data_IF_709548497566
#
_entry.id   IF_709548497566
#
_cell.length_a   1.000
_cell.length_b   1.000
_cell.length_c   1.000
_cell.angle_alpha   90.00
_cell.angle_beta   90.00
_cell.angle_gamma   90.00
#
_symmetry.space_group_name_H-M   'P 1'
#
loop_
_entity.id
_entity.type
_entity.pdbx_description
1 polymer ?
#
# COMPACT_ATOMS: atom_id res chain seq x y z
N UNK A 1 -14.94 9.50 -6.55
CA UNK A 1 -14.14 8.26 -6.34
C UNK A 1 -14.39 7.55 -7.78
N UNK A 2 -13.48 7.54 -8.96
CA UNK A 2 -13.38 6.48 -9.71
C UNK A 2 -13.68 4.99 -9.33
N UNK A 3 -13.96 3.99 -10.23
CA UNK A 3 -13.25 2.65 -10.03
C UNK A 3 -12.54 2.16 -10.27
N UNK A 4 -11.30 2.77 -10.57
CA UNK A 4 -10.16 2.92 -10.62
C UNK A 4 -8.96 2.91 -9.06
N UNK A 5 -9.86 3.84 -8.82
CA UNK A 5 -9.39 4.36 -6.95
C UNK A 5 -9.93 3.00 -5.95
N UNK A 6 -11.22 2.30 -6.11
CA UNK A 6 -11.83 1.40 -5.65
C UNK A 6 -11.15 0.14 -5.62
N UNK A 7 -10.55 -0.38 -6.58
CA UNK A 7 -9.77 -1.15 -7.52
C UNK A 7 -8.14 -1.09 -6.13
N UNK A 8 -7.49 -0.25 -6.73
CA UNK A 8 -6.10 0.60 -6.19
C UNK A 8 -6.60 0.16 -4.58
N UNK A 9 -7.15 0.67 -3.87
CA UNK A 9 -7.33 0.57 -2.49
C UNK A 9 -7.46 -0.54 -1.94
N UNK A 10 -8.47 -1.39 -2.94
CA UNK A 10 -8.97 -2.71 -2.86
C UNK A 10 -7.22 -3.49 -2.54
N UNK A 11 -6.57 -3.53 -3.21
CA UNK A 11 -5.20 -4.24 -3.63
C UNK A 11 -4.76 -4.53 -2.73
N UNK A 12 -4.41 -2.81 -2.21
CA UNK A 12 -3.30 -2.13 -0.97
C UNK A 12 -4.13 -2.83 0.42
N UNK A 13 -5.29 -3.15 0.60
CA UNK A 13 -5.75 -4.00 2.02
C UNK A 13 -5.67 -5.33 1.48
N UNK A 14 -5.50 -6.07 0.31
CA UNK A 14 -5.70 -7.38 0.68
C UNK A 14 -4.39 -7.55 0.62
N UNK A 15 -3.39 -6.94 0.04
CA UNK A 15 -1.95 -7.02 0.16
C UNK A 15 -1.52 -6.92 1.41
N UNK A 16 -1.62 -6.15 2.54
CA UNK A 16 -1.36 -5.05 3.74
C UNK A 16 -2.36 -6.51 4.80
N UNK A 17 -3.59 -7.26 4.42
CA UNK A 17 -4.04 -8.10 5.10
C UNK A 17 -3.95 -9.93 5.35
N UNK A 18 -2.73 -9.74 3.93
CA UNK A 18 -2.38 -11.17 3.75
C UNK A 18 -1.12 -11.32 4.60
N UNK A 19 -0.76 -10.39 5.10
CA UNK A 19 0.66 -10.27 5.98
C UNK A 19 0.48 -10.57 6.99
N UNK A 20 1.99 -11.73 8.09
CA UNK A 20 1.54 -11.67 9.41
C UNK A 20 2.14 -10.27 10.37
N UNK A 21 1.30 -10.56 11.47
CA UNK A 21 1.21 -9.77 12.17
C UNK A 21 2.92 -8.89 12.49
N UNK A 22 3.38 -7.62 12.35
CA UNK A 22 4.87 -7.21 12.33
C UNK A 22 5.44 -8.14 11.32
N UNK A 23 4.91 -8.38 10.27
CA UNK A 23 5.78 -8.11 8.88
C UNK A 23 6.25 -7.25 8.77
N UNK A 24 7.54 -7.10 8.59
CA UNK A 24 8.23 -5.63 7.99
C UNK A 24 7.98 -5.12 6.21
N UNK A 25 7.78 -4.25 5.87
CA UNK A 25 7.64 -4.35 3.49
C UNK A 25 8.53 -2.64 4.43
N UNK A 26 8.55 -2.92 2.74
CA UNK A 26 9.11 -1.35 1.90
C UNK A 26 8.28 -0.80 1.47
N UNK A 27 7.54 0.51 2.43
CA UNK A 27 6.45 1.50 1.50
C UNK A 27 6.44 1.92 0.37
N UNK A 28 7.88 2.44 0.13
CA UNK A 28 8.25 2.85 -1.16
C UNK A 28 8.49 1.94 -2.62
N UNK A 29 9.14 0.92 -2.42
CA UNK A 29 8.92 -0.21 -2.91
C UNK A 29 7.45 -1.04 -3.85
N UNK A 30 6.83 -1.11 -2.68
CA UNK A 30 5.52 -1.32 -2.84
C UNK A 30 4.69 -0.52 -3.66
N UNK A 31 4.58 0.67 -3.20
CA UNK A 31 3.65 2.39 -3.64
C UNK A 31 4.43 2.11 -5.22
N UNK A 32 5.42 1.92 -5.79
CA UNK A 32 6.53 1.79 -6.81
C UNK A 32 5.80 0.73 -7.61
N UNK A 33 5.58 -0.29 -6.86
CA UNK A 33 4.92 -1.49 -8.10
C UNK A 33 3.70 -0.91 -8.31
N UNK A 34 2.74 -0.87 -7.42
CA UNK A 34 1.47 -0.42 -7.85
C UNK A 34 1.07 0.87 -8.35
N UNK A 35 1.79 1.68 -8.35
CA UNK A 35 1.05 2.79 -9.05
C UNK A 35 2.38 2.74 -10.72
N UNK A 36 2.95 1.45 -10.94
CA UNK A 36 2.85 1.01 -12.20
C UNK A 36 2.12 0.40 -12.77
N UNK A 37 0.98 -0.53 -12.34
CA UNK A 37 -0.32 -0.86 -12.16
C UNK A 37 -1.56 0.54 -12.55
N UNK A 38 -1.16 1.73 -11.87
CA UNK A 38 -2.26 2.56 -11.76
C UNK A 38 -1.76 3.78 -12.27
N UNK A 39 -2.76 4.85 -12.89
CA UNK A 39 -1.97 6.04 -13.26
C UNK A 39 -2.50 6.81 -11.78
N UNK A 40 -1.43 6.39 -11.27
CA UNK A 40 -1.02 7.42 -9.53
C UNK A 40 -0.09 7.48 -9.54
N UNK A 41 0.49 8.85 -8.69
CA UNK A 41 1.56 9.49 -8.27
C UNK A 41 1.85 8.28 -7.05
N UNK A 42 3.36 8.03 -7.22
CA UNK A 42 3.54 7.12 -6.23
C UNK A 42 3.68 7.31 -4.85
N UNK A 43 3.47 8.72 -4.89
CA UNK A 43 3.26 9.22 -3.34
C UNK A 43 2.11 9.19 -2.75
N UNK A 44 1.29 9.41 -3.36
CA UNK A 44 -0.20 9.16 -3.26
C UNK A 44 -0.33 7.76 -2.81
N UNK A 45 0.17 6.83 -3.12
CA UNK A 45 0.07 5.44 -3.45
C UNK A 45 0.89 4.97 -1.89
N UNK A 46 2.01 5.37 -1.69
CA UNK A 46 2.82 5.65 -0.38
C UNK A 46 2.32 6.13 0.54
N UNK A 47 1.06 7.12 1.26
CA UNK A 47 0.61 7.43 1.75
C UNK A 47 -0.68 6.27 2.07
N UNK A 48 -1.44 6.10 1.71
CA UNK A 48 -2.17 5.16 1.43
C UNK A 48 -1.81 3.39 2.11
N UNK A 49 -0.75 2.89 1.46
CA UNK A 49 0.26 1.82 1.92
C UNK A 49 0.47 1.92 3.54
N UNK A 50 1.08 3.55 3.55
CA UNK A 50 1.15 3.91 5.21
C UNK A 50 0.20 3.52 6.11
N UNK A 51 -0.88 3.99 5.53
CA UNK A 51 -2.17 4.20 6.73
C UNK A 51 -2.66 2.43 6.72
N UNK A 52 -2.99 1.81 5.46
CA UNK A 52 -2.94 0.43 5.71
C UNK A 52 -2.28 -0.65 6.73
N UNK A 53 -1.17 -0.29 6.85
CA UNK A 53 0.12 -0.92 7.05
C UNK A 53 0.18 -0.71 9.15
N UNK A 54 -0.23 0.66 8.91
CA UNK A 54 -0.04 0.98 10.30
C UNK A 54 -2.21 0.29 11.21
N UNK A 55 -3.10 0.15 10.10
CA UNK A 55 -4.18 -0.50 10.58
C UNK A 55 -4.26 -1.64 10.69
N UNK A 56 -2.95 -2.51 9.95
CA UNK A 56 -2.90 -3.76 10.29
C UNK A 56 -1.30 -4.58 11.23
N UNK A 57 -1.21 -3.41 11.56
CA UNK A 57 0.30 -3.86 12.81
C UNK A 57 1.31 -4.18 12.10
N UNK A 58 1.28 -3.39 10.49
CA UNK A 58 2.87 -3.92 9.55
C UNK A 58 3.64 -3.07 9.77
N UNK A 59 4.88 -3.32 10.11
CA UNK A 59 6.31 -2.12 10.31
C UNK A 59 6.44 -2.10 8.80
N UNK A 60 7.20 -0.72 8.56
CA UNK A 60 7.47 -0.13 7.52
C UNK A 60 9.09 0.20 7.65
N UNK A 61 9.78 -0.32 6.74
CA UNK A 61 11.17 -0.46 6.17
C UNK A 61 11.31 1.11 5.51
N UNK A 62 11.03 2.40 6.23
CA UNK A 62 10.79 3.49 5.79
C UNK A 62 11.95 4.50 6.18
N UNK A 63 13.04 4.64 5.02
CA UNK A 63 13.97 5.48 5.11
C UNK A 63 13.93 6.81 5.61
#
# INVERSE_FOLDING_TARGET
>A
MSEQNREMIGEIRIRMGSLPRGAAIDSLALATELAYGYSWEVSEVRELVRCEADAKSVMLLDD
#
